data_IF_686498768496
#
_entry.id   IF_686498768496
#
_cell.length_a   1.000
_cell.length_b   1.000
_cell.length_c   1.000
_cell.angle_alpha   90.00
_cell.angle_beta   90.00
_cell.angle_gamma   90.00
#
_symmetry.space_group_name_H-M   'P 1'
#
loop_
_entity.id
_entity.type
_entity.pdbx_description
1 polymer ?
#
# COMPACT_ATOMS: atom_id res chain seq x y z
N UNK A 1 3.20 -3.34 7.99
CA UNK A 1 2.27 -2.66 6.92
C UNK A 1 3.06 -2.95 5.43
N UNK A 2 3.66 -2.89 5.19
CA UNK A 2 4.42 -2.66 3.82
C UNK A 2 4.16 -3.94 3.08
N UNK A 3 5.00 -5.19 3.46
CA UNK A 3 4.73 -6.33 2.92
C UNK A 3 3.66 -7.14 3.01
N UNK A 4 2.52 -6.21 3.42
CA UNK A 4 1.16 -7.19 3.60
C UNK A 4 0.31 -6.45 2.37
N UNK A 5 0.90 -4.93 2.23
CA UNK A 5 0.09 -3.90 0.99
C UNK A 5 0.87 -4.66 -0.21
N UNK A 6 2.05 -5.21 -0.05
CA UNK A 6 2.51 -5.57 -1.27
C UNK A 6 1.73 -7.21 -1.88
N UNK A 7 1.82 -8.16 -0.95
CA UNK A 7 0.83 -9.37 -0.99
C UNK A 7 -0.42 -8.77 -1.53
N UNK A 8 -1.63 -8.37 -0.50
CA UNK A 8 -2.23 -7.56 -1.22
C UNK A 8 -3.05 -7.03 -2.55
N UNK A 9 -1.71 -6.06 -3.20
CA UNK A 9 -1.37 -5.93 -4.44
C UNK A 9 -1.17 -6.76 -5.40
N UNK A 10 -0.46 -8.05 -5.06
CA UNK A 10 0.06 -8.64 -5.72
C UNK A 10 -1.36 -10.00 -6.22
N UNK A 11 -2.20 -10.07 -5.13
CA UNK A 11 -3.44 -10.60 -4.89
C UNK A 11 -4.47 -10.02 -5.64
N UNK A 12 -4.41 -8.68 -5.92
CA UNK A 12 -5.30 -8.29 -6.81
C UNK A 12 -5.19 -7.80 -8.21
N UNK A 13 -3.23 -7.92 -8.47
CA UNK A 13 -2.85 -7.64 -10.01
C UNK A 13 -2.58 -9.13 -10.60
N UNK A 14 -3.25 -9.98 -10.19
CA UNK A 14 -2.03 -11.24 -9.96
C UNK A 14 -0.88 -11.46 -10.41
N UNK A 15 -0.10 -10.40 -10.52
CA UNK A 15 1.38 -10.01 -10.80
C UNK A 15 2.45 -9.46 -9.88
N UNK A 16 3.61 -9.35 -9.64
CA UNK A 16 4.17 -8.58 -8.31
C UNK A 16 4.07 -7.07 -8.44
N UNK A 17 3.93 -6.48 -7.29
CA UNK A 17 3.63 -5.00 -7.72
C UNK A 17 5.13 -4.18 -7.62
N UNK A 18 6.02 -4.83 -7.30
CA UNK A 18 7.42 -4.37 -7.62
C UNK A 18 8.55 -5.52 -8.01
N UNK A 19 8.66 -5.85 -8.93
CA UNK A 19 9.01 -7.17 -9.69
C UNK A 19 10.95 -6.60 -9.60
N UNK A 20 11.43 -6.56 -9.22
CA UNK A 20 13.16 -6.29 -8.49
C UNK A 20 13.94 -6.85 -9.05
N UNK A 21 14.93 -6.93 -9.36
CA UNK A 21 16.48 -7.90 -9.88
C UNK A 21 17.34 -7.93 -8.82
N UNK A 22 17.42 -6.77 -8.43
CA UNK A 22 18.31 -6.04 -7.43
C UNK A 22 18.00 -4.80 -6.28
N UNK A 23 18.44 -4.46 -5.19
CA UNK A 23 18.24 -4.03 -4.61
C UNK A 23 17.94 -2.37 -4.88
N UNK A 24 18.84 -2.06 -5.91
CA UNK A 24 18.44 -0.24 -6.50
C UNK A 24 16.89 -0.40 -7.68
N UNK A 25 16.95 -1.69 -8.53
CA UNK A 25 15.60 -1.97 -9.41
C UNK A 25 14.51 -1.88 -8.24
N UNK A 26 14.49 -2.47 -6.97
CA UNK A 26 13.54 -2.74 -5.93
C UNK A 26 12.89 -1.15 -5.92
N UNK A 27 13.62 -0.85 -5.69
CA UNK A 27 13.59 0.90 -5.39
C UNK A 27 13.02 1.35 -6.06
N UNK A 28 13.93 1.20 -7.34
CA UNK A 28 13.25 2.17 -8.26
C UNK A 28 11.90 1.86 -8.78
N UNK A 29 11.23 0.60 -8.86
CA UNK A 29 10.04 0.15 -8.84
C UNK A 29 9.50 0.50 -7.93
N UNK A 30 9.68 0.53 -6.42
CA UNK A 30 8.64 1.01 -5.48
C UNK A 30 8.33 2.77 -5.71
N UNK A 31 9.48 3.59 -6.41
CA UNK A 31 9.42 5.18 -6.49
C UNK A 31 8.75 5.17 -8.00
N UNK A 32 8.91 4.35 -8.95
CA UNK A 32 7.80 4.67 -10.22
C UNK A 32 6.47 4.30 -9.97
N UNK A 33 5.73 4.05 -8.67
CA UNK A 33 4.35 3.88 -8.17
C UNK A 33 4.26 4.48 -6.62
N UNK A 34 4.72 4.67 -5.89
CA UNK A 34 4.32 5.23 -4.91
C UNK A 34 4.79 6.72 -4.92
N UNK A 35 5.92 7.10 -6.05
CA UNK A 35 6.27 8.69 -6.30
C UNK A 35 7.86 8.48 -5.44
N UNK A 36 8.67 9.70 -5.69
CA UNK A 36 9.46 9.83 -4.97
C UNK A 36 9.76 10.64 -3.19
N UNK A 37 10.31 9.66 -2.56
CA UNK A 37 10.08 10.10 -1.04
C UNK A 37 10.63 11.26 -0.84
N UNK A 38 10.28 11.94 0.05
CA UNK A 38 10.35 13.26 0.89
C UNK A 38 11.33 13.20 1.20
N UNK A 39 12.21 14.74 1.54
CA UNK A 39 13.36 14.40 2.82
C UNK A 39 12.59 13.88 4.06
N UNK A 40 11.79 14.52 5.01
CA UNK A 40 11.51 13.34 5.71
C UNK A 40 10.81 12.47 5.39
N UNK A 41 10.50 11.69 4.47
CA UNK A 41 10.15 10.22 4.33
C UNK A 41 11.70 9.25 4.48
N UNK A 42 12.04 10.11 4.27
CA UNK A 42 14.23 9.44 3.90
C UNK A 42 14.24 9.25 5.19
N UNK A 43 14.81 10.90 6.01
CA UNK A 43 14.87 10.38 7.54
C UNK A 43 14.06 9.70 8.22
N UNK A 44 12.87 9.44 8.45
CA UNK A 44 12.02 8.59 9.37
C UNK A 44 12.53 7.17 8.61
N UNK A 45 13.10 6.81 7.19
CA UNK A 45 12.97 5.18 6.96
C UNK A 45 14.81 5.05 7.48
N UNK A 46 15.53 6.01 7.23
CA UNK A 46 16.88 6.07 7.44
C UNK A 46 17.81 6.77 7.72
N UNK A 47 17.52 7.82 9.20
CA UNK A 47 18.68 8.91 9.50
C UNK A 47 19.78 9.15 9.15
N UNK A 48 20.73 7.75 8.51
CA UNK A 48 22.05 7.93 8.25
C UNK A 48 22.01 7.73 6.94
N UNK A 49 21.29 7.70 5.92
CA UNK A 49 20.85 7.76 4.78
C UNK A 49 19.98 8.56 3.73
N UNK A 50 20.23 10.11 4.20
CA UNK A 50 19.43 10.61 3.81
C UNK A 50 19.90 11.29 2.62
N UNK A 51 20.93 11.14 1.82
CA UNK A 51 22.03 11.92 0.91
C UNK A 51 21.47 10.95 -0.74
N UNK A 52 20.06 10.83 -0.91
CA UNK A 52 20.24 10.09 -2.15
C UNK A 52 19.59 10.51 -2.81
N UNK A 53 20.32 10.73 -4.45
CA UNK A 53 19.82 11.44 -5.70
C UNK A 53 19.10 10.56 -6.56
N UNK A 54 17.62 10.48 -6.24
CA UNK A 54 16.20 9.99 -6.76
C UNK A 54 15.29 10.52 -7.55
N UNK A 55 15.42 9.72 -8.80
CA UNK A 55 14.68 10.70 -9.91
C UNK A 55 13.05 11.09 -9.64
N UNK A 56 12.86 12.51 -9.78
CA UNK A 56 11.28 13.09 -9.66
C UNK A 56 10.65 11.91 -10.33
N UNK A 57 9.50 11.52 -9.86
CA UNK A 57 8.35 10.44 -10.04
C UNK A 57 7.43 11.44 -8.86
N UNK A 58 5.92 11.44 -10.07
CA UNK A 58 4.49 11.54 -9.12
C UNK A 58 4.19 10.16 -8.44
N UNK A 59 3.59 10.04 -7.48
CA UNK A 59 2.79 8.88 -7.26
C UNK A 59 1.80 8.16 -7.93
N UNK A 60 1.41 7.09 -8.74
CA UNK A 60 0.48 6.41 -9.76
C UNK A 60 0.09 5.48 -9.17
N UNK A 61 0.23 4.67 -8.23
CA UNK A 61 -0.83 4.06 -7.49
C UNK A 61 -1.99 3.48 -7.84
N UNK A 62 -3.15 4.78 -7.98
CA UNK A 62 -4.51 4.51 -8.23
C UNK A 62 -4.46 4.17 -9.70
N UNK A 63 -3.22 4.31 -10.81
CA UNK A 63 -3.15 4.51 -12.23
C UNK A 63 -2.75 2.79 -12.23
N UNK A 64 -2.41 2.19 -11.22
CA UNK A 64 -1.82 0.65 -11.17
C UNK A 64 -2.91 0.01 -11.14
N UNK A 65 -4.12 0.45 -10.74
CA UNK A 65 -5.53 -0.17 -10.07
C UNK A 65 -6.79 0.38 -11.03
N UNK A 66 -6.65 -0.15 -11.85
CA UNK A 66 -8.38 -0.56 -12.91
C UNK A 66 -9.41 -0.59 -11.69
N UNK A 67 -10.35 0.55 -11.89
CA UNK A 67 -12.17 0.46 -10.50
C UNK A 67 -12.17 -0.36 -11.11
N UNK A 68 -12.11 -1.41 -12.49
CA UNK A 68 -13.06 -2.52 -12.35
C UNK A 68 -12.17 -3.65 -11.64
N UNK A 69 -11.07 -3.48 -11.22
CA UNK A 69 -9.82 -4.76 -10.87
C UNK A 69 -10.36 -4.46 -9.24
N UNK A 70 -9.82 -3.42 -8.83
CA UNK A 70 -9.58 -2.89 -7.06
C UNK A 70 -10.95 -1.79 -6.50
N UNK A 71 -11.59 -2.35 -5.76
CA UNK A 71 -12.71 -1.16 -5.42
C UNK A 71 -11.90 -0.02 -4.15
N UNK A 72 -12.46 1.04 -4.85
CA UNK A 72 -11.80 2.26 -3.83
C UNK A 72 -11.36 1.87 -2.58
N UNK A 73 -12.26 1.12 -1.93
CA UNK A 73 -11.96 0.89 -0.48
C UNK A 73 -10.15 0.00 -0.48
N UNK A 74 -10.05 -0.62 -1.24
CA UNK A 74 -9.19 -1.39 -1.17
C UNK A 74 -8.12 -0.55 -1.64
N UNK A 75 -8.18 -0.05 -2.33
CA UNK A 75 -7.48 0.96 -3.20
C UNK A 75 -6.88 1.88 -1.97
N UNK A 76 -8.01 2.72 -1.10
CA UNK A 76 -7.81 3.32 -0.03
C UNK A 76 -6.79 3.19 1.02
N UNK A 77 -6.85 1.72 0.74
CA UNK A 77 -6.11 0.96 2.23
C UNK A 77 -4.70 0.64 1.49
N UNK A 78 -4.56 0.38 0.43
CA UNK A 78 -3.29 -0.29 0.03
C UNK A 78 -2.45 1.33 -0.47
N UNK A 79 -3.02 2.30 -0.39
CA UNK A 79 -2.40 3.84 -0.14
C UNK A 79 -1.64 4.08 1.13
N UNK A 80 -2.57 4.08 1.98
CA UNK A 80 -2.39 3.71 3.72
C UNK A 80 -1.13 2.88 4.42
N UNK A 81 -1.34 1.57 3.48
CA UNK A 81 -0.35 0.75 3.62
C UNK A 81 1.28 0.80 2.65
N UNK A 82 1.18 1.23 1.72
CA UNK A 82 2.46 1.76 0.92
C UNK A 82 2.71 2.95 0.92
N UNK A 83 3.37 3.63 2.59
CA UNK A 83 3.60 4.47 2.75
C UNK A 83 5.41 4.89 3.26
N UNK A 84 6.18 5.43 2.83
CA UNK A 84 7.71 5.46 3.08
C UNK A 84 7.82 5.64 4.86
N UNK A 85 6.99 6.79 5.69
CA UNK A 85 7.45 6.83 6.95
C UNK A 85 6.53 5.74 7.69
N UNK A 86 7.07 5.14 8.61
CA UNK A 86 6.91 4.21 9.27
C UNK A 86 5.25 4.33 10.87
N UNK A 87 5.57 5.52 10.75
CA UNK A 87 4.71 6.22 11.57
C UNK A 87 3.42 6.69 11.06
N UNK A 88 3.59 6.73 9.55
CA UNK A 88 2.37 7.31 9.32
C UNK A 88 1.74 6.13 8.51
N UNK A 89 2.28 4.84 8.61
CA UNK A 89 1.68 3.89 8.77
C UNK A 89 0.26 3.14 9.09
N UNK A 90 -0.86 2.95 8.59
CA UNK A 90 -1.95 2.43 9.60
C UNK A 90 -1.44 0.74 9.96
N UNK A 91 -1.90 0.99 11.64
CA UNK A 91 -1.63 0.11 12.54
C UNK A 91 -3.06 -1.25 12.28
N UNK A 92 -2.43 -2.67 12.36
CA UNK A 92 -3.14 -3.48 11.92
C UNK A 92 -3.85 -3.74 13.65
N UNK A 93 -3.69 -3.20 14.47
CA UNK A 93 -4.41 -3.37 15.83
C UNK A 93 -5.54 -2.66 15.82
N UNK A 94 -5.81 -1.22 14.68
CA UNK A 94 -6.95 -1.08 14.73
C UNK A 94 -7.84 -1.17 14.12
N UNK A 95 -9.08 -2.44 14.47
CA UNK A 95 -10.09 -2.76 14.02
C UNK A 95 -11.20 -1.94 13.03
N UNK A 96 -10.61 -0.27 12.84
CA UNK A 96 -10.79 0.56 11.61
C UNK A 96 -10.40 0.41 10.31
N UNK A 97 -9.59 -0.02 10.51
CA UNK A 97 -8.54 -0.30 9.14
C UNK A 97 -9.11 -1.06 8.42
N UNK A 98 -9.34 -2.69 8.78
CA UNK A 98 -9.99 -3.82 8.46
C UNK A 98 -11.52 -3.88 8.38
N UNK A 99 -12.51 -3.11 8.88
CA UNK A 99 -13.84 -2.75 8.60
C UNK A 99 -14.53 -1.69 8.39
N UNK A 100 -14.36 -1.64 7.19
CA UNK A 100 -15.13 -0.13 6.48
C UNK A 100 -15.99 0.73 7.95
N UNK A 101 -16.11 2.02 7.50
CA UNK A 101 -17.09 2.68 8.76
C UNK A 101 -18.38 1.83 9.01
N UNK A 102 -18.69 1.71 7.86
CA UNK A 102 -20.47 1.29 7.78
C UNK A 102 -20.94 -0.13 7.94
N UNK A 103 -19.30 -0.88 8.31
CA UNK A 103 -19.80 -2.29 8.47
C UNK A 103 -19.36 -2.60 9.71
N UNK A 104 -18.79 -1.42 10.78
CA UNK A 104 -18.33 -1.55 11.99
C UNK A 104 -19.57 -2.09 13.28
N UNK A 105 -20.41 -1.55 12.47
CA UNK A 105 -21.98 -2.04 13.47
C UNK A 105 -22.55 -3.22 13.01
N UNK A 106 -22.43 -3.82 12.13
CA UNK A 106 -22.24 -5.03 11.46
C UNK A 106 -21.87 -6.35 12.00
N UNK A 107 -21.61 -6.50 13.31
CA UNK A 107 -20.92 -7.84 13.89
C UNK A 107 -21.84 -9.06 13.65
N UNK A 108 -22.53 -9.43 12.88
CA UNK A 108 -23.25 -10.47 12.29
C UNK A 108 -21.92 -11.45 11.67
N UNK A 109 -21.27 -11.78 11.47
CA UNK A 109 -20.23 -12.86 11.07
C UNK A 109 -20.51 -14.30 10.81
N UNK A 110 -21.94 -14.74 11.11
CA UNK A 110 -22.31 -16.02 10.73
C UNK A 110 -23.37 -16.24 9.59
N UNK A 111 -23.42 -14.73 8.82
CA UNK A 111 -24.18 -15.04 7.39
C UNK A 111 -23.44 -14.88 6.02
N UNK A 112 -22.83 -15.80 5.86
CA UNK A 112 -22.10 -15.96 4.73
C UNK A 112 -23.30 -16.48 3.92
N UNK A 113 -24.00 -16.14 3.15
CA UNK A 113 -25.13 -16.56 2.14
C UNK A 113 -24.75 -17.58 1.40
N UNK A 114 -25.60 -18.77 2.33
CA UNK A 114 -25.61 -20.02 1.71
C UNK A 114 -26.52 -19.85 0.42
N UNK A 115 -25.70 -20.04 -0.95
CA UNK A 115 -27.00 -19.77 -1.88
C UNK A 115 -27.24 -20.92 -1.97
N UNK A 116 -29.13 -20.89 -1.89
CA UNK A 116 -29.53 -21.91 -2.88
C UNK A 116 -30.07 -22.15 -4.04
#
# INVERSE_FOLDING_TARGET
MWSLGCVFAELVLLEPLFPGESGVDQLLNIIKVVGTPSRADLEAMNPKHTDFRLPRVHPRLPSVFPPDTCPPLALDLLQRMLTYSPASQVDVATRECIVPPHARNTWNWCRWPERS
#
